data_IF_073236905675
#
_entry.id   IF_073236905675
#
_cell.length_a   1.000
_cell.length_b   1.000
_cell.length_c   1.000
_cell.angle_alpha   90.00
_cell.angle_beta   90.00
_cell.angle_gamma   90.00
#
_symmetry.space_group_name_H-M   'P 1'
#
loop_
_entity.id
_entity.type
_entity.pdbx_description
1 polymer ?
#
# COMPACT_ATOMS: atom_id res chain seq x y z
N UNK A 1 24.41 11.25 -51.53
CA UNK A 1 24.67 10.93 -50.03
C UNK A 1 23.41 11.16 -49.25
N UNK A 2 22.28 10.26 -49.22
CA UNK A 2 21.46 10.73 -48.50
C UNK A 2 21.48 10.05 -47.19
N UNK A 3 20.90 11.57 -46.06
CA UNK A 3 20.92 10.89 -44.48
C UNK A 3 19.56 10.19 -44.56
N UNK A 4 19.95 8.56 -43.80
CA UNK A 4 19.10 8.02 -43.70
C UNK A 4 18.83 8.62 -42.10
N UNK A 5 17.29 9.56 -41.81
CA UNK A 5 17.15 9.76 -40.41
C UNK A 5 16.24 8.55 -40.09
N UNK A 6 16.72 8.00 -38.84
CA UNK A 6 17.11 6.47 -38.22
C UNK A 6 15.29 7.44 -37.24
N UNK A 7 14.35 7.22 -37.20
CA UNK A 7 13.38 7.15 -36.32
C UNK A 7 13.48 7.20 -35.09
N UNK A 8 13.71 7.69 -34.19
CA UNK A 8 13.86 8.13 -32.87
C UNK A 8 12.61 6.26 -31.91
N UNK A 9 12.52 5.78 -31.30
CA UNK A 9 12.06 4.79 -30.98
C UNK A 9 10.50 5.70 -30.22
N UNK A 10 9.49 5.12 -30.97
CA UNK A 10 8.04 6.07 -30.65
C UNK A 10 8.11 4.92 -29.20
N UNK A 11 8.04 6.01 -27.79
CA UNK A 11 8.01 5.16 -26.88
C UNK A 11 6.37 4.80 -26.49
N UNK A 12 6.20 3.64 -26.17
CA UNK A 12 5.12 2.82 -26.33
C UNK A 12 4.42 3.85 -25.22
N UNK A 13 2.97 4.20 -25.71
CA UNK A 13 2.37 4.71 -24.69
C UNK A 13 1.18 4.07 -24.37
N UNK A 14 1.10 3.91 -22.90
CA UNK A 14 -0.23 3.07 -22.65
C UNK A 14 -1.20 3.84 -22.65
N UNK A 15 -2.69 3.02 -23.20
CA UNK A 15 -3.75 3.47 -23.27
C UNK A 15 -4.43 3.28 -22.21
N UNK A 16 -4.73 5.02 -21.31
CA UNK A 16 -5.08 5.61 -20.65
C UNK A 16 -6.81 5.14 -20.04
N UNK A 17 -7.07 4.00 -20.27
CA UNK A 17 -8.27 3.50 -20.03
C UNK A 17 -9.40 3.53 -18.26
N UNK A 18 -8.33 3.69 -17.79
CA UNK A 18 -8.66 3.69 -16.04
C UNK A 18 -9.61 4.80 -16.15
N UNK A 19 -10.80 4.96 -15.70
CA UNK A 19 -11.78 6.03 -15.10
C UNK A 19 -11.48 6.19 -13.86
N UNK A 20 -11.96 7.23 -13.20
CA UNK A 20 -11.36 7.87 -11.13
C UNK A 20 -12.12 6.73 -10.61
N UNK A 21 -13.21 6.09 -10.62
CA UNK A 21 -13.93 5.16 -9.72
C UNK A 21 -12.88 3.97 -9.67
N UNK A 22 -12.56 3.03 -10.69
CA UNK A 22 -11.31 1.79 -10.40
C UNK A 22 -9.74 2.52 -10.04
N UNK A 23 -9.53 3.45 -9.89
CA UNK A 23 -8.57 4.44 -9.67
C UNK A 23 -8.29 4.41 -8.06
N UNK A 24 -9.88 4.70 -7.51
CA UNK A 24 -9.74 5.00 -6.02
C UNK A 24 -9.86 3.85 -5.90
N UNK A 25 -10.67 2.58 -6.18
CA UNK A 25 -10.30 1.29 -6.01
C UNK A 25 -9.37 0.48 -6.21
N UNK A 26 -8.64 0.73 -6.66
CA UNK A 26 -7.12 0.71 -6.64
C UNK A 26 -6.45 0.87 -5.55
N UNK A 27 -6.59 2.55 -5.38
CA UNK A 27 -5.94 2.80 -3.89
C UNK A 27 -6.08 2.24 -2.63
N UNK A 28 -7.37 2.48 -2.65
CA UNK A 28 -8.23 1.94 -1.35
C UNK A 28 -7.88 0.41 -1.35
N UNK A 29 -7.82 -0.80 -2.73
CA UNK A 29 -7.12 -2.16 -2.10
C UNK A 29 -5.76 -1.99 -1.65
N UNK A 30 -4.91 -1.11 -1.95
CA UNK A 30 -3.06 -1.03 -1.73
C UNK A 30 -3.31 -0.89 -0.44
N UNK A 31 -4.04 0.37 0.36
CA UNK A 31 -3.82 0.68 1.70
C UNK A 31 -4.23 -0.56 2.64
N UNK A 32 -4.63 -1.83 2.18
CA UNK A 32 -4.95 -2.01 3.24
C UNK A 32 -5.99 -2.33 4.50
N UNK A 33 -6.98 -1.25 4.54
CA UNK A 33 -7.79 -1.42 5.67
C UNK A 33 -7.81 -2.05 6.95
N UNK A 34 -7.83 -3.44 7.00
CA UNK A 34 -7.89 -4.83 7.35
C UNK A 34 -6.82 -4.20 8.59
N UNK A 35 -5.69 -4.08 8.10
CA UNK A 35 -4.67 -3.98 9.00
C UNK A 35 -4.46 -2.83 10.14
N UNK A 36 -5.74 -1.98 10.36
CA UNK A 36 -6.26 -1.36 11.45
C UNK A 36 -6.28 -1.84 12.56
N UNK A 37 -7.26 -3.20 12.20
CA UNK A 37 -7.81 -3.94 13.38
C UNK A 37 -6.92 -5.00 13.95
N UNK A 38 -5.36 -5.22 13.54
CA UNK A 38 -4.44 -5.89 14.02
C UNK A 38 -4.02 -5.49 15.10
N UNK A 39 -3.44 -4.10 15.00
CA UNK A 39 -3.01 -3.36 15.88
C UNK A 39 -3.98 -2.67 16.81
N UNK A 40 -4.91 -1.93 16.07
CA UNK A 40 -6.18 -1.13 17.50
C UNK A 40 -6.24 -1.56 18.33
N UNK A 41 -6.77 -2.44 18.68
CA UNK A 41 -7.00 -3.17 19.99
C UNK A 41 -5.83 -3.15 21.24
N UNK A 42 -4.75 -3.37 20.62
CA UNK A 42 -3.59 -3.56 21.53
C UNK A 42 -3.20 -2.05 21.97
N UNK A 43 -3.24 -1.66 20.73
CA UNK A 43 -2.02 -0.19 20.64
C UNK A 43 -3.78 0.95 21.94
N UNK A 44 -4.51 0.53 21.86
CA UNK A 44 -5.84 1.23 22.34
C UNK A 44 -5.94 1.16 23.49
N UNK A 45 -5.42 0.03 24.23
CA UNK A 45 -5.65 -0.86 25.37
C UNK A 45 -4.42 -0.10 26.33
N UNK A 46 -3.07 -0.05 25.43
CA UNK A 46 -1.85 0.19 25.91
C UNK A 46 -1.95 2.32 26.11
N UNK A 47 -2.44 3.04 25.39
CA UNK A 47 -2.50 4.49 25.28
C UNK A 47 -4.05 4.65 25.92
N UNK A 48 -4.46 4.25 26.62
CA UNK A 48 -5.84 4.66 26.87
C UNK A 48 -6.39 5.26 26.26
N UNK A 49 -6.87 4.58 25.15
CA UNK A 49 -8.21 4.79 23.78
C UNK A 49 -7.32 6.00 23.49
N UNK A 50 -6.13 6.87 23.69
CA UNK A 50 -5.86 8.15 22.57
C UNK A 50 -5.64 8.03 21.39
N UNK A 51 -5.89 6.43 20.52
CA UNK A 51 -5.25 6.07 19.57
C UNK A 51 -6.28 6.93 18.53
N UNK A 52 -7.56 6.88 18.72
CA UNK A 52 -8.31 7.75 17.85
C UNK A 52 -7.78 9.38 17.53
N UNK A 53 -7.68 10.21 18.45
CA UNK A 53 -6.97 11.19 18.58
C UNK A 53 -5.82 11.29 17.70
N UNK A 54 -4.60 10.59 17.73
CA UNK A 54 -3.68 10.04 17.21
C UNK A 54 -4.06 9.79 15.83
N UNK A 55 -5.24 9.12 15.38
CA UNK A 55 -5.41 8.38 13.95
C UNK A 55 -5.81 10.45 12.97
N UNK A 56 -6.73 11.19 14.19
CA UNK A 56 -7.55 12.25 13.62
C UNK A 56 -6.02 12.97 12.81
N UNK A 57 -5.34 13.54 14.21
CA UNK A 57 -4.05 14.13 13.78
C UNK A 57 -3.16 13.99 12.48
N UNK A 58 -3.08 12.45 12.16
CA UNK A 58 -2.39 11.78 11.38
C UNK A 58 -3.23 11.97 9.89
N UNK A 59 -4.82 11.75 10.39
CA UNK A 59 -5.42 11.99 8.75
C UNK A 59 -5.19 13.75 8.21
N UNK A 60 -5.80 14.96 9.53
CA UNK A 60 -4.99 16.18 8.42
C UNK A 60 -3.29 15.80 7.90
N UNK A 61 -2.57 15.65 8.48
CA UNK A 61 -1.51 15.40 7.96
C UNK A 61 -1.26 14.85 6.74
N UNK A 62 -2.08 13.51 6.66
CA UNK A 62 -1.97 12.96 5.06
C UNK A 62 -3.53 14.05 4.26
N UNK A 63 -4.43 14.61 4.67
CA UNK A 63 -4.69 15.77 3.58
C UNK A 63 -3.95 16.47 2.84
N UNK A 64 -3.37 17.25 3.64
CA UNK A 64 -2.43 17.69 3.28
C UNK A 64 -1.28 17.65 1.97
N UNK A 65 -0.68 16.38 2.32
CA UNK A 65 0.16 15.27 1.66
C UNK A 65 -1.00 15.23 0.48
N UNK A 66 -2.16 14.83 0.27
CA UNK A 66 -3.40 14.29 -0.92
C UNK A 66 -3.50 15.56 -1.44
N UNK A 67 -3.99 16.41 -1.11
CA UNK A 67 -3.68 17.94 -1.81
C UNK A 67 -2.98 18.08 -2.68
N UNK A 68 -1.28 18.45 -2.18
CA UNK A 68 -0.13 18.49 -2.64
C UNK A 68 0.32 18.06 -3.72
N UNK A 69 -0.16 16.70 -3.67
CA UNK A 69 0.14 15.12 -4.98
C UNK A 69 -1.23 15.78 -6.01
N UNK A 70 -2.35 16.00 -5.41
CA UNK A 70 -3.44 16.22 -6.87
C UNK A 70 -2.98 17.47 -7.48
N UNK A 71 -2.19 18.45 -6.61
CA UNK A 71 -1.90 19.79 -7.51
C UNK A 71 -0.47 19.06 -8.79
N UNK A 72 0.34 18.33 -8.10
CA UNK A 72 1.82 17.79 -8.79
C UNK A 72 1.44 17.14 -9.55
N UNK A 73 0.18 16.46 -9.59
CA UNK A 73 0.20 15.23 -10.72
C UNK A 73 -0.33 15.62 -11.76
N UNK A 74 -1.18 17.16 -11.81
CA UNK A 74 -1.62 17.95 -12.99
C UNK A 74 -0.53 18.94 -14.03
N UNK A 75 0.39 19.18 -12.74
CA UNK A 75 1.42 19.86 -13.42
C UNK A 75 2.60 18.75 -14.21
N UNK A 76 2.94 18.02 -13.47
CA UNK A 76 3.96 17.10 -13.85
C UNK A 76 3.20 15.64 -14.05
N UNK A 77 1.96 15.82 -15.55
CA UNK A 77 1.93 14.25 -15.55
C UNK A 77 2.49 12.77 -16.04
N UNK A 78 3.24 12.23 -15.18
CA UNK A 78 5.01 11.55 -15.82
C UNK A 78 4.06 10.52 -14.25
N UNK A 79 4.80 9.26 -15.07
CA UNK A 79 4.76 7.90 -13.78
C UNK A 79 5.22 7.98 -12.33
N UNK A 80 6.74 8.76 -12.62
CA UNK A 80 7.42 8.72 -11.24
C UNK A 80 6.92 9.21 -9.80
N UNK A 81 5.69 9.24 -9.72
CA UNK A 81 5.06 9.64 -8.39
C UNK A 81 6.12 10.84 -7.49
N UNK A 82 6.23 10.63 -6.12
CA UNK A 82 6.62 11.71 -5.15
C UNK A 82 7.97 11.76 -5.77
N UNK A 83 9.40 11.29 -6.24
CA UNK A 83 10.70 11.40 -6.57
C UNK A 83 10.16 12.32 -7.81
N UNK A 84 9.45 12.30 -8.53
CA UNK A 84 9.41 13.50 -9.86
C UNK A 84 8.68 14.43 -9.43
N UNK A 85 8.00 14.50 -8.71
CA UNK A 85 7.89 15.54 -7.56
C UNK A 85 8.67 16.54 -7.09
N UNK A 86 9.05 15.74 -5.99
CA UNK A 86 10.36 16.17 -5.02
C UNK A 86 11.33 16.95 -6.19
N UNK A 87 11.87 15.97 -6.97
CA UNK A 87 12.78 16.18 -7.85
C UNK A 87 12.64 17.82 -8.82
N UNK A 88 11.28 17.82 -9.35
CA UNK A 88 10.76 19.27 -9.64
C UNK A 88 10.40 20.35 -9.44
N UNK A 89 9.62 20.20 -8.15
CA UNK A 89 9.04 21.29 -7.28
C UNK A 89 10.28 22.09 -6.49
N UNK A 90 11.43 20.83 -6.31
CA UNK A 90 12.06 21.02 -4.69
C UNK A 90 13.60 21.57 -5.51
N UNK A 91 14.43 20.44 -5.87
CA UNK A 91 15.34 19.94 -6.14
C UNK A 91 16.19 18.71 -6.89
N UNK A 92 16.90 18.27 -7.60
CA UNK A 92 17.44 16.90 -8.27
C UNK A 92 17.93 16.20 -6.75
N UNK A 93 18.33 16.54 -5.72
CA UNK A 93 19.12 16.40 -4.31
C UNK A 93 18.14 15.59 -3.82
N UNK A 94 16.82 16.30 -3.22
CA UNK A 94 15.82 15.89 -2.59
C UNK A 94 15.27 15.18 -3.20
N UNK A 95 14.84 14.63 -5.05
CA UNK A 95 13.87 13.87 -5.59
C UNK A 95 14.87 12.52 -5.19
N UNK A 96 16.06 12.84 -5.58
CA UNK A 96 17.12 11.50 -5.39
C UNK A 96 16.93 11.23 -4.03
N UNK A 97 16.68 11.73 -2.58
CA UNK A 97 16.73 11.45 -1.36
C UNK A 97 15.04 10.61 -1.50
N UNK A 98 14.15 11.28 -1.81
CA UNK A 98 12.73 10.53 -1.66
C UNK A 98 12.64 9.46 -2.71
N UNK A 99 13.54 9.08 -3.67
CA UNK A 99 12.97 7.75 -4.43
C UNK A 99 14.34 6.56 -3.22
N UNK A 100 15.35 6.70 -2.99
CA UNK A 100 15.31 5.62 -2.16
C UNK A 100 15.08 6.09 -1.05
N UNK A 101 14.54 6.76 -0.05
CA UNK A 101 13.16 6.41 0.89
C UNK A 101 12.03 5.75 0.46
N UNK A 102 11.54 5.90 -0.68
CA UNK A 102 10.34 4.46 -1.53
C UNK A 102 11.24 3.98 -1.98
N UNK A 103 12.22 3.22 -2.11
CA UNK A 103 12.86 2.40 -2.74
C UNK A 103 13.24 1.19 -0.99
N UNK A 104 13.42 1.87 -0.37
CA UNK A 104 14.00 1.48 0.95
C UNK A 104 11.89 0.92 2.02
N UNK A 105 11.13 1.63 2.41
CA UNK A 105 10.03 1.34 1.82
C UNK A 105 9.38 0.62 1.36
N UNK A 106 9.66 0.29 0.16
CA UNK A 106 8.83 -1.23 -0.71
C UNK A 106 9.83 -2.58 -0.19
N UNK A 107 10.75 -2.21 0.30
CA UNK A 107 11.73 -3.18 0.48
C UNK A 107 11.73 -3.86 2.00
N UNK A 108 11.64 -2.89 2.96
CA UNK A 108 11.18 -3.47 4.27
C UNK A 108 9.63 -3.76 4.57
N UNK A 109 8.59 -2.91 3.85
CA UNK A 109 7.22 -3.70 3.87
C UNK A 109 7.37 -5.17 3.82
N UNK A 110 7.47 -5.74 3.14
CA UNK A 110 7.73 -7.64 3.00
C UNK A 110 8.44 -8.03 3.93
N UNK A 111 9.29 -7.83 4.44
CA UNK A 111 9.90 -8.44 5.48
C UNK A 111 8.98 -7.46 6.98
N UNK A 112 8.61 -6.51 7.19
CA UNK A 112 7.51 -6.56 8.28
C UNK A 112 6.48 -7.51 8.28
N UNK A 113 6.17 -7.76 7.35
CA UNK A 113 4.64 -8.97 6.68
C UNK A 113 5.22 -10.18 7.31
N UNK A 114 6.32 -10.46 6.99
CA UNK A 114 6.65 -12.09 7.19
C UNK A 114 7.23 -12.18 8.70
N UNK A 115 7.91 -11.43 9.05
CA UNK A 115 7.72 -10.78 11.12
C UNK A 115 6.69 -11.19 11.41
N UNK A 116 5.55 -10.39 11.24
CA UNK A 116 4.38 -10.36 11.58
C UNK A 116 3.82 -12.08 11.33
N UNK A 117 3.63 -12.64 10.56
CA UNK A 117 3.44 -13.59 9.88
C UNK A 117 4.25 -14.73 10.66
N UNK A 118 5.55 -14.55 11.11
CA UNK A 118 6.19 -15.54 12.03
C UNK A 118 5.74 -15.65 13.93
N UNK A 119 5.57 -14.58 13.74
CA UNK A 119 4.80 -14.25 15.42
C UNK A 119 3.47 -14.75 15.59
N UNK A 120 2.69 -14.43 14.92
CA UNK A 120 1.54 -15.46 14.51
C UNK A 120 1.87 -16.73 14.64
N UNK A 121 2.40 -17.32 13.76
CA UNK A 121 3.06 -18.73 14.01
C UNK A 121 3.25 -19.35 14.77
N UNK A 122 4.14 -18.82 15.58
CA UNK A 122 4.41 -19.10 16.80
C UNK A 122 3.27 -19.40 18.27
N UNK A 123 2.54 -18.19 17.71
CA UNK A 123 1.64 -18.42 18.58
C UNK A 123 0.59 -19.47 19.03
N UNK A 124 0.61 -19.51 17.11
CA UNK A 124 -0.59 -21.12 16.99
C UNK A 124 -0.07 -22.31 16.91
N UNK A 125 1.48 -22.15 16.59
CA UNK A 125 1.94 -24.01 17.03
C UNK A 125 3.25 -23.69 17.97
N UNK A 126 3.00 -23.34 18.93
CA UNK A 126 4.40 -23.67 19.84
C UNK A 126 4.61 -24.89 19.89
N UNK A 127 6.21 -24.73 19.21
CA UNK A 127 7.04 -25.95 19.25
C UNK A 127 7.81 -26.56 17.55
N UNK A 128 7.12 -25.54 16.57
CA UNK A 128 7.92 -25.86 15.10
C UNK A 128 9.33 -24.60 15.44
N UNK A 129 10.24 -24.62 14.79
CA UNK A 129 11.53 -24.06 14.64
C UNK A 129 10.48 -22.89 13.43
N UNK A 130 10.42 -21.62 13.61
CA UNK A 130 9.84 -20.45 12.80
C UNK A 130 10.36 -20.59 11.70
N UNK A 131 11.75 -20.84 11.48
CA UNK A 131 12.62 -20.31 10.02
C UNK A 131 11.91 -21.30 8.75
N UNK A 132 11.36 -22.52 9.80
CA UNK A 132 11.15 -23.34 8.35
C UNK A 132 9.59 -22.56 7.94
N UNK A 133 8.75 -22.33 8.57
CA UNK A 133 7.67 -21.55 8.05
C UNK A 133 8.04 -20.53 7.08
N UNK A 134 8.92 -19.44 7.80
CA UNK A 134 9.38 -18.68 7.23
C UNK A 134 10.37 -18.77 5.55
N UNK A 135 10.63 -19.66 5.62
CA UNK A 135 11.38 -19.86 4.02
C UNK A 135 10.60 -20.56 3.06
N UNK A 136 9.43 -21.13 3.70
CA UNK A 136 8.06 -21.63 3.28
C UNK A 136 7.53 -20.55 2.33
N UNK A 137 7.34 -19.75 3.38
CA UNK A 137 6.59 -18.63 2.91
C UNK A 137 7.12 -17.27 1.82
N UNK A 138 8.06 -17.28 2.21
CA UNK A 138 8.83 -16.38 1.30
C UNK A 138 9.29 -17.10 0.26
N UNK A 139 9.66 -18.24 0.01
CA UNK A 139 9.41 -19.23 -0.80
C UNK A 139 7.84 -19.53 -1.89
N UNK A 140 7.35 -19.55 -1.33
CA UNK A 140 6.05 -19.70 -1.84
C UNK A 140 5.53 -18.27 -3.11
N UNK A 141 5.37 -17.00 -1.52
CA UNK A 141 5.69 -15.49 -2.35
C UNK A 141 6.63 -15.15 -3.06
N UNK A 142 7.54 -15.66 -3.75
CA UNK A 142 8.67 -15.27 -4.70
C UNK A 142 8.18 -16.39 -5.74
N UNK A 143 8.35 -17.48 -5.43
CA UNK A 143 7.44 -18.08 -6.82
C UNK A 143 6.13 -17.52 -7.22
N UNK A 144 5.09 -17.46 -6.71
CA UNK A 144 3.87 -16.76 -6.93
C UNK A 144 3.93 -15.18 -7.85
N UNK A 145 4.95 -14.49 -7.03
CA UNK A 145 5.15 -13.43 -7.70
C UNK A 145 6.48 -13.41 -9.37
N UNK A 146 6.73 -14.50 -9.55
CA UNK A 146 8.10 -15.04 -10.95
C UNK A 146 6.79 -15.75 -11.63
N UNK A 147 5.73 -15.99 -11.14
CA UNK A 147 4.57 -16.76 -12.48
C UNK A 147 3.61 -16.01 -12.96
N UNK A 148 3.41 -15.05 -12.62
CA UNK A 148 2.77 -13.47 -13.38
C UNK A 148 1.85 -12.62 -12.78
N UNK A 149 1.79 -11.77 -13.10
CA UNK A 149 0.89 -10.43 -11.85
C UNK A 149 -0.77 -11.05 -12.45
N UNK A 150 -1.06 -11.51 -13.62
CA UNK A 150 -2.30 -11.53 -13.53
C UNK A 150 -3.04 -12.66 -12.91
N UNK A 151 -2.82 -13.84 -12.16
CA UNK A 151 -3.72 -14.54 -11.14
C UNK A 151 -3.47 -13.74 -9.77
N UNK A 152 -2.59 -13.00 -9.68
CA UNK A 152 -2.35 -12.10 -8.64
C UNK A 152 -3.73 -11.10 -7.98
N UNK A 153 -3.57 -10.60 -9.52
CA UNK A 153 -4.66 -9.53 -9.59
C UNK A 153 -5.85 -9.90 -8.96
N UNK A 154 -6.36 -11.12 -10.19
CA UNK A 154 -8.27 -11.92 -9.54
C UNK A 154 -8.04 -12.14 -8.53
N UNK A 155 -7.21 -12.57 -7.52
CA UNK A 155 -7.07 -13.03 -6.63
C UNK A 155 -7.75 -11.65 -5.04
N UNK A 156 -6.55 -10.83 -5.69
CA UNK A 156 -6.87 -9.60 -4.81
C UNK A 156 -7.82 -8.84 -4.93
N UNK A 157 -8.62 -8.99 -5.88
CA UNK A 157 -10.47 -8.17 -5.73
C UNK A 157 -11.22 -9.22 -5.02
N UNK A 158 -11.51 -10.44 -4.94
CA UNK A 158 -12.45 -10.43 -4.07
C UNK A 158 -12.07 -11.18 -2.30
N UNK A 159 -10.31 -10.74 -2.44
CA UNK A 159 -9.97 -10.50 -1.11
C UNK A 159 -10.95 -8.85 -0.40
N UNK A 160 -9.95 -8.05 -1.21
CA UNK A 160 -10.87 -6.59 -1.10
C UNK A 160 -12.58 -6.60 -0.66
N UNK A 161 -13.01 -7.05 -1.79
CA UNK A 161 -14.62 -7.10 -1.96
C UNK A 161 -14.76 -7.90 0.04
N UNK A 162 -14.38 -8.89 0.45
CA UNK A 162 -14.58 -9.11 1.53
C UNK A 162 -13.89 -8.56 2.82
N UNK A 163 -12.86 -7.75 2.69
CA UNK A 163 -12.68 -6.65 3.86
C UNK A 163 -13.29 -5.93 3.80
N UNK A 164 -13.78 -5.42 2.96
CA UNK A 164 -14.92 -4.06 3.16
C UNK A 164 -15.89 -4.37 3.40
N UNK A 165 -16.48 -5.80 3.48
CA UNK A 165 -17.78 -6.55 3.63
C UNK A 165 -17.30 -6.07 5.23
N UNK A 166 -15.99 -7.13 5.43
CA UNK A 166 -16.12 -7.29 7.06
C UNK A 166 -15.73 -5.65 7.90
N UNK A 167 -15.33 -5.25 7.48
CA UNK A 167 -15.42 -3.32 7.89
C UNK A 167 -16.16 -3.08 8.12
N UNK A 168 -17.16 -2.50 6.95
CA UNK A 168 -18.68 -2.59 7.12
C UNK A 168 -19.47 -3.17 8.26
N UNK A 169 -19.21 -4.37 8.10
CA UNK A 169 -19.99 -5.14 9.27
C UNK A 169 -19.44 -4.81 10.97
N UNK A 170 -18.24 -4.80 10.82
CA UNK A 170 -18.04 -3.97 12.20
C UNK A 170 -18.02 -2.57 12.59
N UNK A 171 -18.25 -1.90 11.82
CA UNK A 171 -18.90 -0.20 11.91
C UNK A 171 -20.25 -0.50 12.18
N UNK A 172 -20.87 -1.21 11.65
CA UNK A 172 -22.51 -1.63 11.92
C UNK A 172 -22.29 -1.59 13.44
N UNK A 173 -21.53 -2.69 14.18
CA UNK A 173 -22.10 -3.20 14.87
C UNK A 173 -21.02 -2.52 16.05
N UNK A 174 -20.08 -1.87 15.78
CA UNK A 174 -19.76 -0.64 16.57
C UNK A 174 -20.94 0.41 16.89
N UNK A 175 -21.68 0.98 16.18
CA UNK A 175 -22.50 2.01 16.17
C UNK A 175 -23.82 1.44 16.41
N UNK A 176 -23.96 0.33 16.15
CA UNK A 176 -24.93 -0.53 17.08
C UNK A 176 -24.93 -0.19 18.39
N UNK A 177 -23.74 -1.13 18.75
CA UNK A 177 -22.86 -0.81 20.26
C UNK A 177 -23.34 0.36 20.76
N UNK A 178 -22.90 1.38 20.44
CA UNK A 178 -22.97 2.81 21.21
C UNK A 178 -23.97 3.44 21.41
N UNK A 179 -24.86 3.30 20.05
CA UNK A 179 -26.62 3.08 20.28
C UNK A 179 -27.40 2.61 21.31
N UNK A 180 -27.03 1.05 21.53
CA UNK A 180 -28.14 0.33 22.49
C UNK A 180 -26.95 0.36 24.09
N UNK A 181 -26.58 0.85 24.42
CA UNK A 181 -25.63 1.22 25.02
C UNK A 181 -24.39 -0.38 25.87
#
# INVERSE_FOLDING_TARGET
MSLNTSAAPQRAQLKKTLTLLPVVMMGLAYMQPMTLFDTFGIVSGLTEGHVATAYAFALIAILFTAVSYGKLVRRFPSAGSAYTYAQKAISPHVGFMVGWSSLLDYLFMPMINILLAKNYFESLVPGIPSWIFVVLLVGFMTLSNLKGIKTVANFNSVIVVLQVVVMVGITAMVIYGVASG
#
